data_IF_193142748850
#
_entry.id   IF_193142748850
#
_cell.length_a   1.000
_cell.length_b   1.000
_cell.length_c   1.000
_cell.angle_alpha   90.00
_cell.angle_beta   90.00
_cell.angle_gamma   90.00
#
_symmetry.space_group_name_H-M   'P 1'
#
loop_
_entity.id
_entity.type
_entity.pdbx_description
1 polymer ?
#
# COMPACT_ATOMS: atom_id res chain seq x y z
N UNK A 1 12.32 -16.66 -9.93
CA UNK A 1 11.66 -15.74 -10.32
C UNK A 1 11.92 -14.07 -10.04
N UNK A 2 12.25 -14.18 -11.37
CA UNK A 2 12.76 -12.04 -11.89
C UNK A 2 12.67 -10.97 -10.31
N UNK A 3 13.84 -11.04 -9.61
CA UNK A 3 14.38 -9.66 -9.33
C UNK A 3 14.40 -8.41 -10.32
N UNK A 4 14.29 -8.70 -11.12
CA UNK A 4 14.34 -7.79 -12.31
C UNK A 4 13.17 -7.20 -12.62
N UNK A 5 12.25 -7.49 -12.46
CA UNK A 5 10.56 -7.06 -12.93
C UNK A 5 10.17 -5.88 -11.47
N UNK A 6 10.84 -5.99 -10.43
CA UNK A 6 10.32 -5.38 -9.58
C UNK A 6 11.61 -3.88 -9.14
N UNK A 7 12.74 -4.24 -9.91
CA UNK A 7 13.88 -3.29 -10.34
C UNK A 7 13.22 -2.31 -11.04
N UNK A 8 12.34 -2.48 -12.37
CA UNK A 8 12.07 -1.20 -13.40
C UNK A 8 10.86 -0.78 -12.81
N UNK A 9 10.40 -0.35 -11.72
CA UNK A 9 9.24 0.42 -11.40
C UNK A 9 9.96 1.16 -10.07
N UNK A 10 11.50 1.00 -9.60
CA UNK A 10 11.95 1.68 -8.49
C UNK A 10 12.65 2.98 -8.95
N UNK A 11 12.46 3.45 -10.42
CA UNK A 11 13.75 4.22 -11.21
C UNK A 11 12.95 5.57 -10.87
N UNK A 12 12.92 6.16 -9.50
CA UNK A 12 13.90 7.39 -9.14
C UNK A 12 14.10 8.06 -8.30
N UNK A 13 15.95 8.41 -8.22
CA UNK A 13 15.85 9.06 -6.63
C UNK A 13 16.43 8.42 -5.46
N UNK A 14 17.29 7.84 -4.83
CA UNK A 14 18.05 7.79 -3.27
C UNK A 14 16.76 7.22 -2.69
N UNK A 15 16.49 5.62 -3.24
CA UNK A 15 16.34 5.34 -1.81
C UNK A 15 17.42 4.24 -1.41
N UNK A 16 17.84 4.22 -0.09
CA UNK A 16 18.77 3.63 0.08
C UNK A 16 18.16 1.92 0.45
N UNK A 17 19.29 1.21 0.57
CA UNK A 17 18.76 -0.08 0.38
C UNK A 17 17.82 -0.84 1.34
N UNK A 18 17.75 0.16 2.66
CA UNK A 18 17.12 -0.05 3.94
C UNK A 18 15.00 -0.13 3.46
N UNK A 19 14.98 1.06 2.54
CA UNK A 19 13.78 1.12 1.96
C UNK A 19 12.59 -0.27 1.06
N UNK A 20 14.11 -1.34 0.59
CA UNK A 20 13.16 -2.16 0.01
C UNK A 20 13.08 -3.38 1.27
N UNK A 21 14.07 -3.83 2.40
CA UNK A 21 13.45 -4.50 3.37
C UNK A 21 12.71 -4.06 3.94
N UNK A 22 12.34 -2.73 4.32
CA UNK A 22 11.02 -2.38 4.84
C UNK A 22 9.49 -2.49 4.30
N UNK A 23 9.96 -2.45 2.86
CA UNK A 23 8.18 -3.46 2.01
C UNK A 23 8.20 -4.25 2.47
N UNK A 24 9.40 -5.35 2.14
CA UNK A 24 9.17 -6.76 2.43
C UNK A 24 8.87 -7.19 4.24
N UNK A 25 8.61 -6.82 4.78
CA UNK A 25 8.29 -6.62 6.57
C UNK A 25 7.05 -6.13 6.53
N UNK A 26 6.85 -4.97 5.64
CA UNK A 26 5.58 -4.39 6.03
C UNK A 26 4.29 -5.41 5.37
N UNK A 27 5.06 -6.51 4.19
CA UNK A 27 4.19 -7.52 3.19
C UNK A 27 3.82 -8.43 4.41
N UNK A 28 5.38 -8.79 5.13
CA UNK A 28 5.28 -9.97 5.96
C UNK A 28 4.52 -10.07 6.80
N UNK A 29 4.51 -8.49 7.83
CA UNK A 29 3.94 -7.98 8.68
C UNK A 29 2.32 -8.11 8.79
N UNK A 30 1.73 -8.22 7.44
CA UNK A 30 0.47 -8.46 6.92
C UNK A 30 -0.24 -9.61 6.63
N UNK A 31 0.83 -10.45 5.80
CA UNK A 31 0.49 -11.79 6.01
C UNK A 31 0.72 -12.76 7.33
N UNK A 32 1.17 -11.80 8.39
CA UNK A 32 1.30 -12.78 9.46
C UNK A 32 -0.34 -12.31 10.99
N UNK A 33 -0.59 -11.55 9.84
CA UNK A 33 -2.07 -10.78 10.66
C UNK A 33 -1.53 -9.74 11.85
N UNK A 34 -0.33 -8.78 11.70
CA UNK A 34 0.18 -7.80 12.51
C UNK A 34 -0.08 -6.61 11.86
N UNK A 35 -1.84 -6.17 11.58
CA UNK A 35 -1.95 -5.63 10.93
C UNK A 35 -1.61 -3.72 11.56
N UNK A 36 -1.03 -3.90 12.90
CA UNK A 36 -0.43 -2.58 13.31
C UNK A 36 0.56 -2.09 12.38
N UNK A 37 1.73 -3.20 12.54
CA UNK A 37 2.70 -3.15 12.22
C UNK A 37 2.75 -2.74 11.00
N UNK A 38 2.20 -3.69 9.78
CA UNK A 38 1.77 -3.66 8.43
C UNK A 38 1.35 -2.23 7.79
N UNK A 39 0.20 -1.38 8.68
CA UNK A 39 -0.47 -0.34 8.40
C UNK A 39 1.49 0.94 8.75
N UNK A 40 1.74 1.13 9.89
CA UNK A 40 3.01 1.89 10.31
C UNK A 40 4.00 1.87 8.93
N UNK A 41 4.05 0.76 8.52
CA UNK A 41 5.57 0.36 7.38
C UNK A 41 4.57 0.79 6.31
N UNK A 42 3.45 -0.24 5.81
CA UNK A 42 3.29 0.83 4.15
C UNK A 42 3.01 2.18 4.39
N UNK A 43 2.80 2.93 5.44
CA UNK A 43 2.29 4.63 5.62
C UNK A 43 3.17 5.51 5.09
N UNK A 44 4.39 5.28 5.19
CA UNK A 44 5.80 6.26 4.47
C UNK A 44 5.66 5.79 2.87
N UNK A 45 5.62 4.37 2.64
CA UNK A 45 5.44 4.18 0.24
C UNK A 45 4.51 4.67 0.56
N UNK A 46 3.19 4.41 0.78
CA UNK A 46 1.83 5.75 0.53
C UNK A 46 2.48 7.15 0.12
N UNK A 47 2.53 7.78 1.31
CA UNK A 47 2.77 8.92 1.04
C UNK A 47 3.83 9.18 0.41
N UNK A 48 5.24 8.57 -0.19
CA UNK A 48 5.71 8.32 -1.06
C UNK A 48 5.21 8.27 -2.49
N UNK A 49 4.20 8.17 -3.28
CA UNK A 49 2.97 7.90 -3.60
C UNK A 49 3.23 6.58 -4.46
N UNK A 50 3.68 5.40 -3.50
CA UNK A 50 3.49 4.05 -4.06
C UNK A 50 2.44 3.76 -4.27
N UNK A 51 1.48 3.36 -5.27
CA UNK A 51 0.42 3.01 -6.01
C UNK A 51 -0.26 1.55 -4.76
N UNK A 52 0.83 0.72 -5.22
CA UNK A 52 0.90 -0.15 -4.00
C UNK A 52 0.30 -0.44 -2.71
N UNK A 53 1.37 0.89 -2.23
CA UNK A 53 1.44 0.65 -0.82
C UNK A 53 -0.55 1.64 -0.50
N UNK A 54 -0.40 2.68 -1.29
CA UNK A 54 -1.87 3.52 -1.11
C UNK A 54 -2.68 2.26 -1.18
N UNK A 55 -3.00 1.23 -2.28
CA UNK A 55 -4.11 0.54 -2.65
C UNK A 55 -3.83 -0.50 -0.97
N UNK A 56 -2.77 -0.69 -0.75
CA UNK A 56 -3.23 -1.28 1.04
C UNK A 56 -3.59 -0.58 1.87
N UNK A 57 -2.92 0.42 2.03
CA UNK A 57 -3.50 1.70 3.26
C UNK A 57 -5.10 1.34 3.24
N UNK A 58 -5.64 1.74 2.02
CA UNK A 58 -7.05 1.90 1.73
C UNK A 58 -7.73 0.65 2.00
N UNK A 59 -6.98 -0.81 1.60
CA UNK A 59 -7.63 -1.89 1.81
C UNK A 59 -7.59 -2.16 3.46
N UNK A 60 -6.85 -1.57 4.06
CA UNK A 60 -6.84 -1.44 5.75
C UNK A 60 -7.65 -0.66 6.36
N UNK A 61 -7.93 0.65 6.20
CA UNK A 61 -8.88 1.41 6.28
C UNK A 61 -10.42 0.61 6.30
N UNK A 62 -10.22 0.56 5.36
CA UNK A 62 -11.76 -0.24 4.32
C UNK A 62 -12.32 -1.44 5.74
N UNK A 63 -11.63 -2.39 6.10
CA UNK A 63 -11.60 -3.59 6.88
C UNK A 63 -11.24 -3.54 8.28
N UNK A 64 -11.11 -2.07 8.75
CA UNK A 64 -10.10 -1.80 10.07
C UNK A 64 -9.52 -2.86 10.27
N UNK A 65 -8.28 -3.03 9.51
CA UNK A 65 -7.60 -3.74 9.91
C UNK A 65 -6.52 -3.04 10.37
N UNK A 66 -6.29 -3.19 11.63
CA UNK A 66 -5.21 -2.45 12.95
C UNK A 66 -5.50 -0.70 12.84
N UNK A 67 -6.59 -0.57 12.45
CA UNK A 67 -7.10 0.97 12.58
C UNK A 67 -8.60 1.11 12.45
N UNK A 68 -9.73 1.51 13.21
CA UNK A 68 -10.99 1.86 12.83
C UNK A 68 -11.11 1.63 11.38
N UNK A 69 -12.24 1.00 11.24
CA UNK A 69 -12.87 1.20 9.90
C UNK A 69 -13.37 2.55 9.49
N UNK A 70 -12.50 2.65 8.49
CA UNK A 70 -12.77 4.69 7.94
C UNK A 70 -13.18 4.29 6.33
N UNK A 71 -14.12 4.18 5.62
CA UNK A 71 -14.39 4.13 4.20
C UNK A 71 -13.98 5.39 3.71
N UNK A 72 -14.25 6.90 4.52
CA UNK A 72 -13.92 7.68 3.76
C UNK A 72 -11.82 8.23 3.67
N UNK A 73 -11.14 7.48 4.50
CA UNK A 73 -9.97 7.64 4.34
C UNK A 73 -9.29 6.50 3.48
N UNK A 74 -10.42 5.50 3.21
CA UNK A 74 -10.40 4.01 2.20
C UNK A 74 -10.36 4.73 0.84
N UNK A 75 -11.36 5.65 0.42
CA UNK A 75 -11.90 6.11 -0.43
C UNK A 75 -10.45 7.32 -1.05
N UNK A 76 -9.95 7.83 0.02
CA UNK A 76 -8.42 8.79 -0.66
C UNK A 76 -7.87 7.83 -0.51
N UNK A 77 -7.52 7.22 0.16
CA UNK A 77 -6.18 6.83 -0.55
C UNK A 77 -6.18 6.06 -1.87
N UNK A 78 -7.54 4.87 -2.16
CA UNK A 78 -7.64 4.14 -3.45
C UNK A 78 -8.00 5.31 -4.43
N UNK A 79 -8.10 6.21 -4.90
CA UNK A 79 -7.89 7.33 -5.85
C UNK A 79 -6.84 7.67 -5.92
N UNK A 80 -5.89 7.94 -5.06
CA UNK A 80 -4.32 8.27 -5.26
C UNK A 80 -3.61 7.27 -6.16
N UNK A 81 -4.36 5.93 -5.76
CA UNK A 81 -3.40 4.73 -6.53
C UNK A 81 -4.28 4.31 -7.64
N UNK A 82 -5.68 5.13 -7.88
CA UNK A 82 -6.21 4.69 -9.10
C UNK A 82 -5.70 5.61 -10.11
N UNK A 83 -5.89 6.58 -9.94
CA UNK A 83 -4.81 7.89 -10.51
C UNK A 83 -3.66 7.16 -10.87
N UNK A 84 -2.77 6.81 -11.05
CA UNK A 84 -1.71 5.58 -11.11
C UNK A 84 -1.97 4.41 -12.18
N UNK A 85 -3.25 4.20 -12.36
CA UNK A 85 -3.95 2.92 -13.16
C UNK A 85 -4.04 1.83 -12.27
N UNK A 86 -3.81 2.07 -10.98
CA UNK A 86 -3.90 0.84 -10.20
C UNK A 86 -5.77 0.39 -10.34
N UNK A 87 -5.79 -1.13 -11.12
CA UNK A 87 -6.80 -1.57 -11.19
C UNK A 87 -7.46 -1.96 -9.99
N UNK A 88 -7.01 -2.79 -8.89
CA UNK A 88 -7.83 -3.01 -8.03
C UNK A 88 -8.37 -2.20 -6.70
N UNK A 89 -7.68 -0.97 -7.04
CA UNK A 89 -7.83 0.06 -6.25
C UNK A 89 -9.08 0.82 -6.94
N UNK A 90 -9.30 0.74 -8.00
CA UNK A 90 -10.31 1.30 -8.69
C UNK A 90 -11.52 0.09 -9.06
N UNK A 91 -10.99 -1.17 -8.65
CA UNK A 91 -12.48 -2.15 -8.06
C UNK A 91 -12.70 -1.62 -7.01
N UNK A 92 -11.42 -1.68 -5.50
CA UNK A 92 -12.66 -1.63 -4.55
C UNK A 92 -13.22 0.27 -4.43
N UNK A 93 -12.94 1.19 -4.81
CA UNK A 93 -13.70 2.16 -5.48
C UNK A 93 -14.87 1.80 -5.59
N UNK A 94 -15.36 1.53 -6.33
CA UNK A 94 -16.54 0.69 -6.92
C UNK A 94 -17.47 0.05 -6.32
N UNK A 95 -16.76 -0.94 -5.07
CA UNK A 95 -17.04 -1.97 -4.31
C UNK A 95 -17.36 -1.34 -3.06
N UNK A 96 -17.34 -0.36 -2.39
CA UNK A 96 -17.28 0.22 -1.35
C UNK A 96 -18.54 0.56 -0.62
N UNK A 97 -19.25 -0.02 0.24
CA UNK A 97 -20.42 0.03 0.29
C UNK A 97 -20.43 0.82 2.00
#
# INVERSE_FOLDING_TARGET
MNRLLLALIMLFALATPAAADDWEDAVAAYKRGDYTTALRLFKPFAEQGGGIAQWSLGYMYAHGQGVPQDYAEAVRWYRLAAEQGNRFAKYNLNHLH
#
